data_IF_621263894213
#
_entry.id   IF_621263894213
#
_cell.length_a   1.000
_cell.length_b   1.000
_cell.length_c   1.000
_cell.angle_alpha   90.00
_cell.angle_beta   90.00
_cell.angle_gamma   90.00
#
_symmetry.space_group_name_H-M   'P 1'
#
loop_
_entity.id
_entity.type
_entity.pdbx_description
1 polymer ?
#
# COMPACT_ATOMS: atom_id res chain seq x y z
N UNK A 1 -18.81 8.48 -20.32
CA UNK A 1 -18.63 8.42 -18.39
C UNK A 1 -16.94 8.00 -17.85
N UNK A 2 -16.54 8.98 -17.95
CA UNK A 2 -14.81 9.14 -17.09
C UNK A 2 -14.96 8.34 -16.02
N UNK A 3 -14.63 7.08 -15.65
CA UNK A 3 -14.68 6.78 -14.03
C UNK A 3 -13.55 7.05 -13.11
N UNK A 4 -13.69 7.82 -12.33
CA UNK A 4 -12.80 8.74 -11.19
C UNK A 4 -11.55 7.69 -11.13
N UNK A 5 -10.83 7.08 -11.87
CA UNK A 5 -9.73 6.60 -11.90
C UNK A 5 -8.73 7.21 -10.63
N UNK A 6 -8.16 8.57 -10.59
CA UNK A 6 -7.33 9.45 -10.27
C UNK A 6 -7.69 9.33 -9.15
N UNK A 7 -8.67 9.11 -8.10
CA UNK A 7 -8.98 9.26 -6.72
C UNK A 7 -8.47 7.89 -5.84
N UNK A 8 -8.92 6.74 -6.37
CA UNK A 8 -8.60 5.30 -5.82
C UNK A 8 -7.17 5.21 -6.00
N UNK A 9 -6.31 5.77 -6.78
CA UNK A 9 -4.78 5.47 -7.05
C UNK A 9 -4.02 6.60 -6.01
N UNK A 10 -4.43 7.42 -5.58
CA UNK A 10 -4.01 8.42 -4.48
C UNK A 10 -4.36 7.79 -2.97
N UNK A 11 -5.67 7.38 -2.98
CA UNK A 11 -5.75 6.93 -1.74
C UNK A 11 -5.02 5.71 -1.31
N UNK A 12 -4.87 4.39 -2.77
CA UNK A 12 -3.98 2.90 -3.00
C UNK A 12 -2.30 3.46 -2.11
N UNK A 13 -1.63 4.62 -2.93
CA UNK A 13 -0.70 5.24 -2.33
C UNK A 13 -0.60 5.50 -1.19
N UNK A 14 -1.22 6.54 -0.61
CA UNK A 14 -0.92 6.66 0.61
C UNK A 14 -1.34 5.42 1.70
N UNK A 15 -2.29 4.62 1.50
CA UNK A 15 -2.32 3.70 2.44
C UNK A 15 -0.67 2.79 2.01
N UNK A 16 -0.66 2.24 1.14
CA UNK A 16 1.19 1.60 0.97
C UNK A 16 2.29 2.53 1.47
N UNK A 17 1.71 4.13 1.54
CA UNK A 17 3.40 5.09 1.90
C UNK A 17 3.14 4.64 3.24
N UNK A 18 1.99 4.80 3.81
CA UNK A 18 1.86 4.84 5.71
C UNK A 18 1.96 3.22 6.20
N UNK A 19 1.52 2.14 5.31
CA UNK A 19 2.03 1.04 6.05
C UNK A 19 3.51 0.27 5.77
N UNK A 20 4.35 1.32 4.75
CA UNK A 20 5.88 1.18 5.18
C UNK A 20 6.21 2.13 5.88
N UNK A 21 5.84 2.90 6.10
CA UNK A 21 6.57 4.10 7.26
C UNK A 21 6.16 3.23 8.58
N UNK A 22 5.11 2.71 8.82
CA UNK A 22 4.93 1.59 10.08
C UNK A 22 5.55 0.50 9.85
N UNK A 23 6.29 0.20 9.22
CA UNK A 23 7.07 -1.59 9.30
C UNK A 23 8.05 -0.85 9.70
N UNK A 24 8.76 0.48 9.25
CA UNK A 24 10.33 0.78 9.54
C UNK A 24 10.04 1.36 10.97
N UNK A 25 8.95 2.38 11.40
CA UNK A 25 8.62 2.96 12.97
C UNK A 25 8.69 1.31 13.93
N UNK A 26 7.93 0.97 13.62
CA UNK A 26 7.64 -0.07 14.54
C UNK A 26 7.71 -1.15 14.29
N UNK A 27 6.90 -2.32 13.76
CA UNK A 27 7.89 -3.76 12.78
C UNK A 27 6.82 -4.20 12.13
N UNK A 28 7.27 -5.33 11.39
CA UNK A 28 6.36 -5.32 10.46
C UNK A 28 4.79 -6.17 10.69
N UNK A 29 4.15 -6.70 11.85
CA UNK A 29 3.04 -7.10 12.97
C UNK A 29 1.98 -6.00 12.17
N UNK A 30 2.64 -5.35 13.01
CA UNK A 30 1.70 -3.25 12.90
C UNK A 30 1.69 -3.11 10.86
N UNK A 31 1.91 -3.07 10.48
CA UNK A 31 2.18 -2.61 9.16
C UNK A 31 1.13 -3.92 8.36
N UNK A 32 1.16 -5.08 8.59
CA UNK A 32 -0.03 -5.75 8.32
C UNK A 32 -1.34 -6.12 8.68
N UNK A 33 -0.94 -5.71 10.22
CA UNK A 33 -2.55 -5.39 10.81
C UNK A 33 -3.18 -4.05 10.31
N UNK A 34 -2.58 -3.09 9.59
CA UNK A 34 -2.48 -1.85 9.06
C UNK A 34 -3.73 -2.08 8.00
N UNK A 35 -2.24 -2.69 7.03
CA UNK A 35 -2.91 -2.95 5.80
C UNK A 35 -4.18 -3.61 5.11
N UNK A 36 -4.22 -4.63 6.40
CA UNK A 36 -5.38 -5.88 6.45
C UNK A 36 -6.89 -4.89 6.77
N UNK A 37 -6.82 -3.96 8.05
CA UNK A 37 -7.58 -2.96 8.03
C UNK A 37 -8.19 -2.26 7.21
N UNK A 38 -7.28 -1.74 6.18
CA UNK A 38 -7.64 -0.88 4.75
C UNK A 38 -8.00 -2.03 3.70
N UNK A 39 -8.39 -3.32 4.06
CA UNK A 39 -8.75 -4.02 2.84
C UNK A 39 -7.68 -4.49 1.89
N UNK A 40 -6.66 -4.21 1.67
CA UNK A 40 -4.92 -4.49 0.86
C UNK A 40 -5.17 -6.46 1.08
N UNK A 41 -5.46 -6.52 -0.20
CA UNK A 41 -5.05 -7.78 -0.30
C UNK A 41 -3.97 -8.48 -0.30
N UNK A 42 -3.48 -9.60 0.46
CA UNK A 42 -2.41 -10.52 0.34
C UNK A 42 -0.87 -10.30 -0.01
N UNK A 43 -1.54 -10.44 -1.98
CA UNK A 43 -0.36 -10.36 -2.15
C UNK A 43 -0.16 -9.08 -2.53
N UNK A 44 -0.30 -7.50 -2.59
CA UNK A 44 -0.03 -6.13 -2.06
C UNK A 44 0.30 -6.37 -0.95
N UNK A 45 -0.46 -6.79 0.48
CA UNK A 45 0.61 -6.81 1.50
C UNK A 45 2.07 -7.35 1.57
N UNK A 46 2.57 -8.63 0.81
CA UNK A 46 3.42 -9.15 0.97
C UNK A 46 4.34 -8.59 -0.05
N UNK A 47 4.17 -7.84 -1.00
CA UNK A 47 4.91 -6.90 -2.07
C UNK A 47 5.26 -5.67 -1.00
N UNK A 48 4.55 -5.29 -0.72
CA UNK A 48 4.85 -4.00 -0.02
C UNK A 48 5.96 -4.61 1.23
N UNK A 49 5.45 -5.43 2.08
CA UNK A 49 6.80 -5.37 3.29
C UNK A 49 7.83 -5.77 3.03
N UNK A 50 7.89 -6.94 1.83
CA UNK A 50 8.95 -7.62 1.20
C UNK A 50 9.70 -6.85 0.02
N UNK A 51 9.40 -6.08 -1.02
CA UNK A 51 9.85 -4.95 -1.71
C UNK A 51 9.30 -3.53 -1.68
N UNK A 52 9.54 -2.95 -0.83
CA UNK A 52 8.46 -1.56 -0.54
C UNK A 52 9.30 -0.31 -1.76
N UNK A 53 10.67 -0.87 -1.64
CA UNK A 53 11.45 0.00 -2.80
C UNK A 53 10.79 0.04 -4.16
N UNK A 54 10.15 -1.38 -4.30
CA UNK A 54 9.43 -1.71 -6.31
C UNK A 54 8.07 -1.26 -5.44
N UNK A 55 8.19 0.65 -6.37
CA UNK A 55 6.68 0.96 -6.71
C UNK A 55 6.52 0.72 -8.13
N UNK A 56 5.62 0.06 -8.17
CA UNK A 56 5.20 -0.40 -9.48
C UNK A 56 5.13 1.11 -10.21
N UNK A 57 5.97 1.08 -11.61
CA UNK A 57 5.99 2.02 -12.27
C UNK A 57 3.93 2.10 -13.17
N UNK A 58 3.40 2.86 -11.68
CA UNK A 58 1.98 3.10 -12.65
C UNK A 58 2.19 4.37 -13.88
N UNK A 59 2.81 4.22 -14.35
CA UNK A 59 2.95 4.73 -16.07
C UNK A 59 1.48 4.35 -16.70
N UNK A 60 0.68 5.58 -16.57
CA UNK A 60 -0.48 5.78 -16.96
C UNK A 60 -0.50 5.21 -18.79
#
# INVERSE_FOLDING_TARGET
MSVPYQRRDTDQKDIVDLGIALQQRSNTMSAVEYLRSQNVGNDVIERVLTEPGRRRSWCR
#
